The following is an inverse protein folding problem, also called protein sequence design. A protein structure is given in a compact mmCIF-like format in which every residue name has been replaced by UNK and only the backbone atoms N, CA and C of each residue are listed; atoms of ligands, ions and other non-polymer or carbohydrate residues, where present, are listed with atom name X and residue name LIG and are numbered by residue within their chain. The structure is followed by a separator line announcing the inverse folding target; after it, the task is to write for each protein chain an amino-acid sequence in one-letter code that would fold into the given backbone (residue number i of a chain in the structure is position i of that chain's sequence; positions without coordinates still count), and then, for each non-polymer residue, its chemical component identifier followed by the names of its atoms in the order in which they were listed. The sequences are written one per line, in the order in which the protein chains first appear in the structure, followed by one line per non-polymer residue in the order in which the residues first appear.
data_IF_315661536419
#
_entry.id   IF_315661536419
#
_cell.length_a   1.000
_cell.length_b   1.000
_cell.length_c   1.000
_cell.angle_alpha   90.00
_cell.angle_beta   90.00
_cell.angle_gamma   90.00
#
_symmetry.space_group_name_H-M   'P 1'
#
loop_
_entity.id
_entity.type
_entity.pdbx_description
1 polymer ?
#
# COMPACT_ATOMS: atom_id res chain seq x y z
N UNK A 1 5.10 12.84 -10.63
CA UNK A 1 5.84 13.20 -9.41
C UNK A 1 6.92 12.82 -9.27
N UNK A 2 8.13 13.12 -8.87
CA UNK A 2 9.86 12.43 -8.48
C UNK A 2 9.67 12.45 -7.03
N UNK A 3 9.24 11.44 -6.56
CA UNK A 3 9.21 11.17 -5.04
C UNK A 3 10.76 10.63 -3.92
N UNK A 4 11.94 10.80 -4.45
CA UNK A 4 13.39 10.80 -4.10
C UNK A 4 13.37 9.30 -2.96
N UNK A 5 12.95 8.17 -3.85
CA UNK A 5 12.95 6.82 -3.51
C UNK A 5 14.49 6.66 -2.79
N UNK A 6 14.56 6.05 -1.58
CA UNK A 6 15.59 5.60 -0.98
C UNK A 6 15.99 4.20 -0.70
N UNK A 7 15.67 3.48 -1.07
CA UNK A 7 15.25 1.47 -1.11
C UNK A 7 14.29 1.83 0.44
N UNK A 8 13.44 2.21 0.62
CA UNK A 8 11.90 2.02 1.61
C UNK A 8 12.65 2.34 2.48
N UNK A 9 13.33 3.65 2.84
CA UNK A 9 13.96 3.99 4.24
C UNK A 9 15.05 3.38 4.96
N UNK A 10 15.50 2.20 4.11
CA UNK A 10 16.87 1.01 4.81
C UNK A 10 17.05 0.93 6.59
N UNK A 11 15.84 0.58 7.02
CA UNK A 11 15.78 0.59 8.36
C UNK A 11 17.24 0.66 8.83
N UNK A 12 18.07 0.63 10.21
CA UNK A 12 19.22 0.47 10.40
C UNK A 12 18.65 -0.86 11.83
N UNK A 13 19.76 -1.62 12.16
CA UNK A 13 19.88 -2.76 13.11
C UNK A 13 19.38 -2.43 14.41
N UNK A 14 19.35 -1.61 14.75
CA UNK A 14 19.15 -1.11 16.13
C UNK A 14 18.06 -0.84 16.92
N UNK A 15 17.28 -0.91 15.64
CA UNK A 15 15.43 -1.09 15.65
C UNK A 15 14.97 -1.85 15.80
N UNK A 16 15.97 -2.81 16.45
CA UNK A 16 15.30 -4.45 16.79
C UNK A 16 14.92 -5.41 15.57
N UNK A 17 15.03 -4.84 14.56
CA UNK A 17 14.30 -5.28 12.96
C UNK A 17 14.67 -6.73 12.99
N UNK A 18 15.42 -8.06 13.86
CA UNK A 18 15.86 -9.32 12.94
C UNK A 18 15.97 -10.07 12.07
N UNK A 19 14.26 -9.89 11.67
CA UNK A 19 14.09 -10.79 10.43
C UNK A 19 15.09 -9.67 8.85
N UNK A 20 15.17 -8.86 9.01
CA UNK A 20 15.73 -7.99 7.60
C UNK A 20 17.23 -8.06 8.24
N UNK A 21 18.01 -8.75 9.06
CA UNK A 21 19.21 -9.00 9.22
C UNK A 21 19.92 -10.26 8.77
N UNK A 22 19.12 -11.25 7.93
CA UNK A 22 19.08 -12.33 7.52
C UNK A 22 19.47 -12.48 5.98
N UNK A 23 18.60 -11.23 5.86
CA UNK A 23 18.96 -10.49 4.11
C UNK A 23 20.03 -10.36 3.53
N UNK A 24 20.67 -11.26 3.06
CA UNK A 24 22.56 -10.59 2.27
C UNK A 24 22.52 -9.89 1.67
N UNK A 25 21.37 -8.61 1.35
CA UNK A 25 21.73 -7.33 0.91
C UNK A 25 22.14 -6.24 2.17
N UNK A 26 22.04 -7.06 3.27
CA UNK A 26 22.93 -5.63 4.66
C UNK A 26 23.65 -5.73 4.34
N UNK A 27 24.25 -4.30 4.59
CA UNK A 27 25.77 -3.76 4.67
C UNK A 27 26.24 -4.22 5.71
N UNK A 28 27.27 -4.23 6.27
CA UNK A 28 27.96 -4.65 7.31
C UNK A 28 27.94 -3.81 8.37
N UNK A 29 27.44 -2.35 8.45
CA UNK A 29 26.69 -1.56 9.24
C UNK A 29 25.37 -1.88 9.91
N UNK A 30 24.62 -3.25 9.64
CA UNK A 30 23.61 -3.47 9.26
C UNK A 30 22.17 -2.87 8.90
N UNK A 31 22.41 -1.41 7.96
CA UNK A 31 21.79 -1.30 7.21
C UNK A 31 21.18 -1.93 5.97
N UNK A 32 20.58 -2.04 5.65
CA UNK A 32 19.72 -2.44 4.08
C UNK A 32 20.50 -1.72 3.33
N UNK A 33 21.48 -2.64 2.32
CA UNK A 33 22.27 -1.90 1.20
C UNK A 33 21.60 -1.77 0.13
N UNK A 34 20.68 -0.87 -0.27
CA UNK A 34 20.07 -1.47 -1.69
C UNK A 34 20.51 -0.35 -2.83
N UNK A 35 21.00 -0.79 -3.86
CA UNK A 35 21.34 0.51 -5.06
C UNK A 35 19.91 0.92 -5.42
N UNK A 36 20.61 2.44 -4.99
CA UNK A 36 18.96 3.09 -5.69
C UNK A 36 19.21 4.27 -6.92
N UNK A 37 20.41 4.44 -7.19
CA UNK A 37 20.88 5.13 -8.63
C UNK A 37 20.35 4.97 -10.01
N UNK A 38 20.02 3.52 -10.26
CA UNK A 38 18.49 3.62 -11.35
C UNK A 38 17.37 4.07 -10.92
N UNK A 39 16.71 3.19 -9.64
CA UNK A 39 15.33 3.53 -9.26
C UNK A 39 15.31 5.10 -9.04
N UNK A 40 15.89 5.83 -8.89
CA UNK A 40 15.57 7.72 -8.76
C UNK A 40 15.69 7.88 -10.20
N UNK A 41 16.17 7.53 -11.09
CA UNK A 41 15.86 8.05 -12.61
C UNK A 41 14.39 7.58 -13.45
N UNK A 42 13.73 6.43 -12.64
CA UNK A 42 12.36 6.28 -13.28
C UNK A 42 11.39 6.59 -13.41
N UNK A 43 11.28 8.10 -12.60
CA UNK A 43 10.16 8.79 -12.26
C UNK A 43 10.78 9.90 -13.66
N UNK A 44 11.50 10.28 -13.92
CA UNK A 44 12.38 11.21 -14.77
C UNK A 44 12.05 10.86 -16.39
N UNK A 45 12.39 9.20 -15.96
CA UNK A 45 12.54 8.45 -17.68
C UNK A 45 10.89 8.15 -18.37
N UNK A 46 9.66 8.11 -17.10
CA UNK A 46 9.07 7.97 -17.75
C UNK A 46 8.33 9.11 -18.13
N UNK A 47 8.17 10.18 -17.26
CA UNK A 47 7.43 11.76 -17.30
C UNK A 47 8.63 12.03 -19.05
N UNK A 48 9.85 11.89 -19.22
CA UNK A 48 10.33 12.44 -20.50
C UNK A 48 9.62 11.58 -22.02
N UNK A 49 9.24 9.83 -21.70
CA UNK A 49 8.59 9.21 -22.62
C UNK A 49 6.68 9.87 -22.55
N UNK A 50 6.32 10.00 -21.28
CA UNK A 50 4.93 10.35 -21.40
C UNK A 50 4.44 12.11 -21.93
N UNK A 51 5.68 12.94 -21.95
CA UNK A 51 5.52 14.24 -22.53
C UNK A 51 4.95 14.86 -20.92
N UNK A 52 5.44 14.92 -19.82
CA UNK A 52 5.02 15.38 -18.73
C UNK A 52 5.82 16.36 -18.05
N UNK A 53 5.87 17.36 -17.31
CA UNK A 53 6.74 17.88 -16.30
C UNK A 53 6.76 16.96 -15.11
N UNK A 54 8.02 16.82 -15.19
CA UNK A 54 8.56 16.34 -13.19
C UNK A 54 7.99 16.87 -11.95
N UNK A 55 7.52 17.11 -11.13
CA UNK A 55 7.20 18.02 -10.02
C UNK A 55 8.44 17.31 -9.18
N UNK A 56 9.09 18.32 -8.19
CA UNK A 56 10.32 18.25 -7.48
C UNK A 56 9.43 18.03 -6.30
N UNK A 57 9.86 17.98 -5.45
CA UNK A 57 9.62 17.39 -4.05
C UNK A 57 10.57 17.28 -3.28
N UNK A 58 10.72 17.67 -2.38
CA UNK A 58 11.86 17.18 -1.09
C UNK A 58 11.78 15.54 -0.23
N UNK A 59 10.23 15.37 -0.35
CA UNK A 59 9.49 14.26 0.01
C UNK A 59 10.35 12.69 -0.27
N UNK A 60 10.59 12.55 0.47
CA UNK A 60 10.72 10.50 0.21
C UNK A 60 9.82 9.67 0.62
N UNK A 61 9.36 8.95 -0.17
CA UNK A 61 8.28 8.33 -0.44
C UNK A 61 8.17 7.43 -1.20
N UNK A 62 7.03 6.26 -1.47
CA UNK A 62 6.69 5.59 -2.35
C UNK A 62 5.49 5.60 -2.91
N UNK A 63 4.90 5.33 -3.58
CA UNK A 63 3.16 5.46 -4.29
C UNK A 63 2.61 4.58 -3.28
N UNK A 64 3.06 3.17 -2.84
CA UNK A 64 2.50 2.42 -1.81
C UNK A 64 1.87 2.96 -0.49
N UNK A 65 3.13 4.29 -0.30
CA UNK A 65 3.09 4.04 1.11
C UNK A 65 1.38 5.69 1.19
N UNK A 66 0.94 5.62 0.03
CA UNK A 66 -0.27 6.78 0.40
C UNK A 66 -1.32 6.35 -0.89
N UNK A 67 -2.61 6.72 0.07
CA UNK A 67 -4.00 6.44 -0.86
C UNK A 67 -4.36 7.75 -0.40
N UNK A 68 -5.25 8.34 -1.63
CA UNK A 68 -5.85 9.76 -1.52
C UNK A 68 -7.11 9.17 -2.48
N UNK A 69 -8.30 10.09 -1.88
CA UNK A 69 -9.83 10.00 -2.40
C UNK A 69 -9.94 10.92 -3.61
N UNK A 70 -9.06 11.73 -4.15
CA UNK A 70 -9.31 12.66 -5.51
C UNK A 70 -10.13 14.01 -4.50
N UNK A 71 -10.41 14.29 -3.76
CA UNK A 71 -11.37 15.44 -2.93
C UNK A 71 -10.65 16.11 -1.85
N UNK A 72 -9.77 15.24 -1.24
CA UNK A 72 -8.91 16.34 -0.04
C UNK A 72 -8.19 14.99 0.78
N UNK A 73 -9.14 14.29 0.99
CA UNK A 73 -8.75 13.15 2.18
C UNK A 73 -7.26 12.47 1.28
N UNK A 74 -6.26 11.85 2.36
CA UNK A 74 -5.22 11.13 2.08
C UNK A 74 -4.83 9.98 3.10
N UNK A 75 -4.47 8.75 3.25
CA UNK A 75 -4.60 7.52 4.05
C UNK A 75 -3.54 7.21 4.26
N UNK A 76 -2.48 6.89 5.23
CA UNK A 76 -1.17 6.84 5.30
C UNK A 76 -1.10 5.85 6.27
N UNK A 77 0.76 5.24 6.48
CA UNK A 77 0.76 5.00 8.11
C UNK A 77 1.79 6.02 8.67
N UNK A 78 2.09 6.19 10.14
CA UNK A 78 3.34 7.03 10.41
C UNK A 78 4.38 6.57 10.11
N UNK A 79 4.59 5.42 10.06
CA UNK A 79 5.82 4.25 10.29
C UNK A 79 6.20 4.50 8.80
N UNK A 80 5.80 5.05 7.83
CA UNK A 80 6.00 4.42 6.69
C UNK A 80 6.74 6.17 6.10
N UNK A 81 5.75 7.32 6.16
CA UNK A 81 6.23 8.31 5.83
C UNK A 81 6.77 9.42 6.84
N UNK A 82 6.52 9.33 8.31
CA UNK A 82 7.09 9.75 9.31
C UNK A 82 8.75 9.54 9.80
N UNK A 83 9.20 8.20 8.83
CA UNK A 83 10.05 7.85 9.04
C UNK A 83 11.65 8.36 9.02
N UNK A 84 12.09 8.66 10.34
CA UNK A 84 13.60 9.15 10.31
C UNK A 84 14.82 8.66 9.30
N UNK A 85 14.08 7.61 8.77
CA UNK A 85 15.29 7.10 7.54
C UNK A 85 14.37 7.30 6.11
N UNK A 86 13.49 7.61 5.93
CA UNK A 86 12.87 8.77 4.77
C UNK A 86 12.99 9.88 4.85
N UNK A 87 12.63 10.80 5.85
CA UNK A 87 12.10 12.13 6.18
C UNK A 87 12.72 12.67 7.15
N UNK A 88 14.21 12.63 7.45
CA UNK A 88 15.42 13.24 8.73
C UNK A 88 14.89 14.89 8.89
N UNK A 89 14.24 14.47 10.45
CA UNK A 89 14.44 16.12 11.01
C UNK A 89 12.69 16.50 10.52
N UNK A 90 12.24 16.07 10.20
CA UNK A 90 10.77 16.47 9.11
C UNK A 90 9.81 15.97 10.49
N UNK A 91 8.98 17.27 10.36
CA UNK A 91 8.05 17.44 12.01
C UNK A 91 6.61 16.81 10.51
N UNK A 92 5.48 15.86 11.00
CA UNK A 92 4.13 15.82 11.07
C UNK A 92 3.96 16.79 9.36
N UNK A 93 3.68 17.98 10.43
CA UNK A 93 3.25 19.32 10.36
C UNK A 93 3.70 19.57 8.57
N UNK A 94 5.16 19.66 8.33
CA UNK A 94 5.41 20.06 7.24
C UNK A 94 5.29 19.02 6.44
N UNK A 95 5.42 17.64 6.49
CA UNK A 95 4.89 16.71 5.40
C UNK A 95 3.55 16.62 5.03
N UNK A 96 2.42 17.36 5.98
CA UNK A 96 1.51 17.10 5.89
C UNK A 96 1.26 18.47 4.62
N UNK A 97 2.06 19.51 4.79
CA UNK A 97 1.85 20.68 4.19
C UNK A 97 2.60 20.22 2.31
N UNK A 98 3.33 19.29 1.98
CA UNK A 98 4.05 18.68 1.35
C UNK A 98 3.07 18.15 0.23
N UNK A 99 2.38 17.29 1.51
CA UNK A 99 0.92 16.04 0.65
C UNK A 99 0.28 16.90 0.30
N UNK A 100 -0.34 18.24 0.76
CA UNK A 100 -1.02 18.97 0.28
C UNK A 100 -0.47 19.83 -1.21
N UNK A 101 0.24 20.23 -1.25
CA UNK A 101 1.28 20.73 -2.08
C UNK A 101 1.00 19.93 -3.77
N UNK A 102 1.36 18.31 -3.11
CA UNK A 102 1.58 17.44 -4.28
C UNK A 102 0.18 16.69 -4.79
N UNK A 103 -0.18 16.67 -3.62
CA UNK A 103 -1.71 15.65 -3.59
C UNK A 103 -3.32 16.89 -3.93
N UNK A 104 -3.17 17.89 -3.13
CA UNK A 104 -3.90 18.56 -3.05
C UNK A 104 -4.93 17.94 -1.59
N UNK A 105 -3.95 17.19 -0.84
CA UNK A 105 -4.62 16.70 0.40
C UNK A 105 -5.23 17.67 1.31
N UNK A 106 -5.96 17.58 1.91
CA UNK A 106 -6.66 18.58 3.43
C UNK A 106 -6.39 18.30 4.57
N UNK A 107 -6.39 16.86 4.12
CA UNK A 107 -7.06 15.98 5.56
C UNK A 107 -6.01 14.31 5.80
N UNK A 108 -5.55 14.53 6.69
CA UNK A 108 -4.79 13.12 6.94
C UNK A 108 -5.39 12.50 7.91
N UNK A 109 -6.18 10.67 6.94
CA UNK A 109 -6.41 9.19 8.08
C UNK A 109 -5.02 8.92 8.54
N UNK A 110 -4.14 9.15 9.80
CA UNK A 110 -3.12 8.31 9.99
C UNK A 110 -3.37 7.24 10.75
N UNK A 111 -2.82 5.95 10.24
CA UNK A 111 -2.29 4.99 10.97
C UNK A 111 -1.43 4.77 11.45
N UNK A 112 -0.88 4.40 12.70
CA UNK A 112 -0.10 3.96 13.47
C UNK A 112 1.54 3.47 12.55
N UNK A 113 1.24 2.43 12.24
CA UNK A 113 2.01 1.24 11.14
C UNK A 113 2.99 0.38 12.09
N UNK A 114 3.85 0.20 11.40
CA UNK A 114 5.39 -1.06 11.98
C UNK A 114 6.43 -0.40 11.54
N UNK A 115 6.72 0.66 12.61
CA UNK A 115 8.33 1.07 12.07
C UNK A 115 9.02 -0.24 12.21
N UNK A 116 9.80 -0.41 10.74
CA UNK A 116 11.05 -1.19 10.79
C UNK A 116 10.83 -3.07 10.92
N UNK A 117 9.67 -3.50 10.93
CA UNK A 117 9.22 -4.78 11.18
C UNK A 117 8.85 -5.33 9.72
N UNK A 118 8.44 -4.32 8.39
CA UNK A 118 8.81 -5.70 7.24
C UNK A 118 9.55 -3.87 6.20
N UNK A 119 9.75 -4.70 5.07
CA UNK A 119 10.89 -3.55 4.17
C UNK A 119 10.27 -2.49 3.56
N UNK A 120 9.10 -2.15 3.81
CA UNK A 120 8.42 -0.77 3.13
C UNK A 120 8.35 -0.25 4.77
N UNK A 121 8.24 -0.42 5.94
CA UNK A 121 7.73 0.17 7.19
C UNK A 121 5.97 0.23 7.02
N UNK A 122 5.13 -0.67 6.68
CA UNK A 122 3.89 -0.83 6.35
C UNK A 122 3.16 0.24 5.53
N UNK A 123 3.15 -0.16 4.08
CA UNK A 123 2.83 0.62 2.89
C UNK A 123 1.12 0.83 3.15
N UNK A 124 0.38 1.68 3.39
CA UNK A 124 -1.27 1.61 2.86
C UNK A 124 -1.56 0.82 2.02
N UNK A 125 -1.30 0.69 0.88
CA UNK A 125 -1.74 -0.48 -0.21
C UNK A 125 -2.04 -1.93 0.06
N UNK A 126 -1.25 -2.37 1.78
CA UNK A 126 -1.95 -3.65 2.11
C UNK A 126 -2.99 -2.99 3.23
N UNK A 127 -3.53 -1.67 3.65
CA UNK A 127 -3.97 -1.58 4.45
C UNK A 127 -5.85 -1.12 4.08
N UNK A 128 -5.64 -0.07 3.33
CA UNK A 128 -7.02 0.45 2.67
C UNK A 128 -6.81 1.12 1.71
N UNK A 129 -8.12 1.35 1.24
CA UNK A 129 -7.66 1.76 -0.10
C UNK A 129 -9.51 2.49 -0.50
N UNK A 130 -9.63 3.57 -1.12
CA UNK A 130 -10.87 4.22 -1.58
C UNK A 130 -10.95 4.16 -2.85
N UNK A 131 -12.07 3.51 -2.78
CA UNK A 131 -13.44 2.57 -3.77
C UNK A 131 -13.57 4.04 -4.76
N UNK A 132 -14.20 4.99 -3.52
CA UNK A 132 -14.84 6.15 -4.83
C UNK A 132 -14.76 7.21 -3.47
N UNK A 133 -15.04 8.50 -3.82
CA UNK A 133 -14.29 9.86 -2.81
C UNK A 133 -15.25 9.55 -1.47
N UNK A 134 -16.22 9.11 -0.91
CA UNK A 134 -17.40 8.60 -0.06
C UNK A 134 -16.97 7.39 0.61
N UNK A 135 -16.23 6.55 0.09
CA UNK A 135 -16.03 5.28 0.39
C UNK A 135 -14.41 4.39 0.44
N UNK A 136 -14.19 3.95 1.37
CA UNK A 136 -13.25 3.32 1.86
C UNK A 136 -13.00 1.56 1.81
N UNK A 137 -12.21 0.70 1.35
CA UNK A 137 -12.17 -0.10 1.51
C UNK A 137 -11.15 -0.68 2.00
N UNK A 138 -10.97 -1.48 3.31
CA UNK A 138 -9.92 -1.95 4.54
C UNK A 138 -9.93 -3.28 4.36
N UNK A 139 -8.09 -4.07 4.18
CA UNK A 139 -8.37 -5.30 4.51
C UNK A 139 -8.80 -5.89 6.23
N UNK A 140 -9.33 -7.04 6.43
CA UNK A 140 -9.90 -7.48 7.24
C UNK A 140 -9.23 -7.22 8.68
N UNK A 141 -8.14 -7.40 8.74
CA UNK A 141 -7.12 -8.15 9.62
C UNK A 141 -7.65 -9.23 10.26
N UNK A 142 -8.10 -10.54 9.78
CA UNK A 142 -8.65 -11.83 10.32
C UNK A 142 -7.39 -12.66 11.08
N UNK A 143 -6.80 -12.88 9.94
CA UNK A 143 -5.64 -13.75 9.98
C UNK A 143 -4.55 -12.42 10.53
N UNK A 144 -4.42 -11.32 10.95
CA UNK A 144 -3.22 -10.14 11.43
C UNK A 144 -3.36 -10.33 12.69
N UNK A 145 -1.53 -9.91 12.99
CA UNK A 145 -1.34 -9.68 14.76
C UNK A 145 -2.30 -8.22 15.36
N UNK A 146 -1.47 -8.05 16.64
CA UNK A 146 -2.38 -7.19 17.19
C UNK A 146 -2.01 -5.96 16.54
N UNK A 147 -1.13 -5.44 15.97
CA UNK A 147 -0.82 -4.39 15.21
C UNK A 147 -1.79 -4.55 14.14
N UNK A 148 -2.01 -5.03 13.14
CA UNK A 148 -3.44 -4.73 12.46
C UNK A 148 -4.59 -4.12 12.72
N UNK A 149 -4.78 -4.97 13.98
CA UNK A 149 -6.07 -4.43 14.81
C UNK A 149 -6.00 -3.09 15.50
N UNK A 150 -4.89 -2.86 15.85
CA UNK A 150 -4.40 -1.59 16.24
C UNK A 150 -4.49 -0.29 15.19
N UNK A 151 -4.26 -0.56 13.83
CA UNK A 151 -4.23 0.23 12.90
C UNK A 151 -5.55 0.16 11.79
N UNK A 152 -5.96 -0.98 12.06
CA UNK A 152 -7.85 -0.76 11.76
C UNK A 152 -8.61 -0.08 12.34
N UNK A 153 -8.09 -0.39 14.06
CA UNK A 153 -9.05 0.57 15.26
C UNK A 153 -8.38 2.12 14.47
N UNK A 154 -6.96 2.13 14.10
CA UNK A 154 -6.89 3.79 14.34
C UNK A 154 -7.85 4.26 13.17
N UNK A 155 -7.72 4.10 11.95
CA UNK A 155 -8.10 4.24 10.85
C UNK A 155 -9.72 4.27 10.60
N UNK A 156 -11.13 3.53 11.79
CA UNK A 156 -12.00 3.35 11.60
C UNK A 156 -12.48 4.94 12.55
N UNK A 157 -11.58 5.17 13.76
CA UNK A 157 -11.12 6.26 14.28
C UNK A 157 -11.25 8.05 13.62
N UNK A 158 -10.51 7.65 12.68
CA UNK A 158 -10.30 8.69 11.58
C UNK A 158 -11.06 8.63 10.68
N UNK A 159 -12.34 7.90 10.52
CA UNK A 159 -13.45 7.90 9.71
C UNK A 159 -14.38 8.32 10.52
N UNK A 160 -14.32 7.86 11.91
CA UNK A 160 -15.26 8.39 12.87
C UNK A 160 -15.04 10.17 12.93
N UNK A 161 -13.61 10.84 12.81
CA UNK A 161 -13.67 12.35 13.01
C UNK A 161 -13.83 13.02 11.74
N UNK A 162 -13.57 12.45 10.61
CA UNK A 162 -13.81 13.21 9.52
C UNK A 162 -16.05 13.08 9.06
N UNK A 163 -16.61 11.96 9.65
CA UNK A 163 -17.72 11.47 9.66
C UNK A 163 -18.52 13.17 11.03
N UNK A 164 -17.74 13.22 11.94
CA UNK A 164 -17.91 14.30 12.88
C UNK A 164 -17.71 15.81 12.05
N UNK A 165 -16.82 15.99 11.57
CA UNK A 165 -16.78 17.41 11.01
C UNK A 165 -18.12 18.26 10.17
N UNK A 166 -18.28 19.52 10.26
CA UNK A 166 -19.06 20.02 9.89
C UNK A 166 -19.23 19.86 8.17
N UNK A 167 -20.55 19.92 8.13
CA UNK A 167 -21.53 19.31 6.96
C UNK A 167 -21.09 19.65 5.66
N UNK A 168 -20.26 21.12 5.29
CA UNK A 168 -19.62 21.35 4.32
C UNK A 168 -18.44 20.78 4.41
N UNK A 169 -17.54 21.06 5.22
CA UNK A 169 -15.99 20.95 5.55
C UNK A 169 -16.19 19.12 4.97
N UNK A 170 -17.48 18.51 5.63
CA UNK A 170 -17.19 16.89 5.39
C UNK A 170 -17.74 16.70 4.03
N UNK A 171 -18.61 17.25 2.94
CA UNK A 171 -19.32 17.07 1.85
C UNK A 171 -17.90 17.57 1.07
N UNK A 172 -17.15 18.57 0.98
CA UNK A 172 -16.21 19.03 0.57
C UNK A 172 -15.09 18.02 0.23
N UNK A 173 -15.12 17.30 0.76
CA UNK A 173 -13.53 16.11 1.42
C UNK A 173 -14.20 15.00 1.09
N UNK A 174 -15.64 14.57 0.31
CA UNK A 174 -16.06 13.60 0.39
C UNK A 174 -16.93 13.79 -1.62
N UNK A 175 -16.70 14.27 -1.81
CA UNK A 175 -17.14 14.98 -3.48
C UNK A 175 -18.33 15.26 -3.26
N UNK A 176 -18.94 15.71 -2.52
CA UNK A 176 -20.54 16.32 -2.45
C UNK A 176 -21.32 14.92 -1.64
N UNK A 177 -20.35 13.83 -0.70
CA UNK A 177 -21.48 12.71 0.01
C UNK A 177 -21.59 13.58 1.30
N UNK A 178 -22.56 12.63 2.01
CA UNK A 178 -22.72 13.00 3.68
C UNK A 178 -22.11 12.56 4.14
N UNK A 179 -20.98 11.42 4.05
CA UNK A 179 -20.80 10.46 4.86
C UNK A 179 -19.52 9.73 4.20
N UNK A 180 -18.55 9.46 5.00
CA UNK A 180 -17.79 8.17 5.28
C UNK A 180 -17.65 7.17 5.20
N UNK A 181 -18.15 6.12 4.06
CA UNK A 181 -18.12 4.64 4.61
C UNK A 181 -17.32 3.86 3.99
N UNK A 182 -17.38 2.55 5.04
CA UNK A 182 -16.21 1.48 5.20
C UNK A 182 -16.75 0.24 4.71
N UNK A 183 -16.28 -0.20 4.24
CA UNK A 183 -16.04 -1.77 3.70
C UNK A 183 -15.03 -2.61 4.39
N UNK A 184 -15.48 -3.75 4.54
CA UNK A 184 -14.28 -4.86 4.66
C UNK A 184 -13.62 -5.95 3.71
N UNK A 185 -12.62 -6.09 3.43
CA UNK A 185 -12.20 -6.96 2.26
C UNK A 185 -11.68 -8.22 2.94
N UNK A 186 -11.52 -8.97 2.63
CA UNK A 186 -11.49 -10.08 3.59
C UNK A 186 -9.52 -10.49 3.26
N UNK A 187 -9.02 -11.20 3.79
CA UNK A 187 -7.83 -11.12 3.66
C UNK A 187 -7.55 -12.95 3.38
N UNK A 188 -6.85 -13.59 2.63
CA UNK A 188 -6.15 -14.62 2.24
C UNK A 188 -5.99 -15.54 3.22
N UNK A 189 -5.96 -16.62 3.73
CA UNK A 189 -5.14 -17.57 4.54
C UNK A 189 -3.67 -17.82 4.52
N UNK A 190 -2.94 -17.46 5.08
CA UNK A 190 -1.71 -17.93 4.97
C UNK A 190 -0.85 -18.92 4.07
N UNK A 191 -1.73 -20.00 5.19
CA UNK A 191 -1.69 -21.34 4.83
C UNK A 191 -2.14 -21.94 3.91
N UNK A 192 -3.24 -21.45 3.30
CA UNK A 192 -3.47 -21.88 1.94
C UNK A 192 -2.82 -21.33 0.98
N UNK A 193 -2.90 -19.89 0.79
CA UNK A 193 -1.78 -19.43 -0.24
C UNK A 193 -0.49 -20.36 -0.31
N UNK A 194 0.30 -21.01 0.69
CA UNK A 194 1.52 -21.11 0.24
C UNK A 194 0.90 -23.08 0.39
N UNK A 195 0.21 -23.67 0.43
CA UNK A 195 -0.21 -24.66 -0.29
C UNK A 195 -0.52 -25.08 -1.22
N UNK A 196 -0.83 -23.60 -2.33
CA UNK A 196 -1.55 -23.51 -3.78
C UNK A 196 -0.17 -23.13 -4.38
N UNK A 197 0.57 -22.38 -3.84
CA UNK A 197 1.90 -21.98 -4.54
C UNK A 197 2.91 -23.27 -4.70
N UNK A 198 2.66 -23.70 -3.50
CA UNK A 198 3.95 -24.97 -3.64
C UNK A 198 3.42 -26.00 -4.69
N UNK A 199 2.12 -26.19 -4.88
CA UNK A 199 1.24 -27.34 -5.88
C UNK A 199 1.85 -26.34 -7.57
N UNK A 200 1.21 -25.52 -7.24
CA UNK A 200 1.49 -24.81 -9.02
C UNK A 200 2.95 -24.47 -9.03
N UNK A 201 3.73 -23.95 -8.44
CA UNK A 201 4.94 -23.72 -8.73
C UNK A 201 6.33 -24.71 -8.51
N UNK A 202 6.02 -25.70 -9.12
CA UNK A 202 7.11 -27.14 -9.12
C UNK A 202 8.39 -26.48 -9.29
N UNK A 203 8.51 -25.58 -10.55
CA UNK A 203 9.59 -25.44 -11.03
C UNK A 203 10.56 -24.54 -10.94
N UNK A 204 9.88 -23.05 -10.52
CA UNK A 204 9.99 -21.76 -9.44
C UNK A 204 11.16 -22.16 -8.58
N UNK A 205 12.48 -20.97 -8.43
CA UNK A 205 13.52 -20.93 -7.79
C UNK A 205 12.76 -20.38 -6.38
N UNK A 206 11.98 -19.92 -5.43
CA UNK A 206 11.28 -20.18 -4.62
C UNK A 206 10.32 -21.26 -4.17
N UNK A 207 10.31 -22.42 -4.72
CA UNK A 207 9.38 -23.46 -4.12
C UNK A 207 9.93 -24.37 -3.04
N UNK A 208 11.35 -24.12 -3.04
CA UNK A 208 12.44 -24.81 -1.70
C UNK A 208 12.17 -24.07 -0.53
N UNK A 209 11.53 -22.98 -0.79
CA UNK A 209 11.58 -22.29 0.59
C UNK A 209 10.63 -22.73 1.70
N UNK A 210 10.83 -23.26 3.04
CA UNK A 210 10.13 -23.58 3.82
C UNK A 210 8.69 -22.10 4.09
N UNK A 211 7.49 -23.31 4.92
CA UNK A 211 6.54 -22.05 4.72
C UNK A 211 6.81 -21.17 5.78
N UNK A 212 7.88 -21.41 6.77
CA UNK A 212 7.82 -19.73 7.34
C UNK A 212 8.89 -18.79 6.64
N UNK A 213 9.49 -19.44 5.72
CA UNK A 213 10.61 -18.33 4.80
C UNK A 213 9.29 -18.09 3.97
N UNK A 214 8.09 -18.11 2.98
CA UNK A 214 7.21 -18.35 2.34
C UNK A 214 7.24 -17.09 3.38
N UNK A 215 6.19 -17.00 4.64
CA UNK A 215 4.96 -16.59 4.87
C UNK A 215 6.21 -15.02 5.68
N UNK A 216 7.85 -15.17 5.38
CA UNK A 216 8.16 -14.00 5.67
C UNK A 216 8.52 -13.12 4.81
N UNK A 217 8.56 -13.24 3.58
CA UNK A 217 8.69 -13.05 2.58
C UNK A 217 7.09 -12.69 1.15
N UNK A 218 6.34 -13.30 1.62
CA UNK A 218 5.35 -12.86 0.87
C UNK A 218 4.15 -12.51 0.84
N UNK A 219 3.76 -11.84 0.32
CA UNK A 219 2.41 -10.28 0.22
C UNK A 219 1.58 -10.67 -0.29
N UNK A 220 0.62 -11.86 0.63
CA UNK A 220 -0.74 -11.91 -0.23
C UNK A 220 -1.83 -10.97 0.66
N UNK A 221 -2.87 -10.09 -0.08
CA UNK A 221 -3.36 -9.33 0.01
C UNK A 221 -4.44 -8.70 -1.13
N UNK A 222 -5.44 -8.89 -1.27
CA UNK A 222 -6.95 -8.26 -2.26
C UNK A 222 -6.84 -6.99 -2.30
N UNK A 223 -6.07 -6.31 -0.88
CA UNK A 223 -6.56 -5.10 -1.06
C UNK A 223 -5.38 -4.12 -2.34
N UNK A 224 -4.56 -5.28 -2.65
CA UNK A 224 -3.29 -4.55 -3.45
C UNK A 224 -4.00 -4.68 -5.06
N UNK A 225 -5.18 -4.49 -5.64
CA UNK A 225 -5.78 -4.76 -6.89
C UNK A 225 -5.76 -3.35 -7.54
N UNK A 226 -5.13 -3.64 -9.05
CA UNK A 226 -4.97 -2.45 -9.74
C UNK A 226 -6.45 -2.38 -10.39
N UNK A 227 -6.50 -0.57 -10.51
CA UNK A 227 -7.87 0.14 -10.51
C UNK A 227 -7.37 0.82 -12.23
N UNK A 228 -7.92 0.15 -13.09
CA UNK A 228 -8.01 0.40 -14.74
C UNK A 228 -9.14 1.47 -14.85
N UNK A 229 -9.60 2.50 -16.01
CA UNK A 229 -10.36 3.14 -16.08
C UNK A 229 -11.89 2.22 -16.33
N UNK A 230 -12.01 0.78 -16.90
CA UNK A 230 -13.07 0.37 -17.20
C UNK A 230 -12.96 -1.19 -16.45
N UNK A 231 -11.68 -1.31 -15.95
CA UNK A 231 -11.81 -2.92 -14.88
C UNK A 231 -11.04 -2.76 -13.93
N UNK A 232 -10.98 -3.50 -12.79
CA UNK A 232 -10.18 -3.93 -11.31
C UNK A 232 -9.62 -5.40 -11.83
N UNK A 233 -8.67 -5.45 -11.37
CA UNK A 233 -7.30 -6.76 -12.08
C UNK A 233 -7.03 -6.92 -10.38
N UNK A 234 -7.54 -8.13 -9.96
CA UNK A 234 -7.67 -8.70 -8.65
C UNK A 234 -6.79 -9.70 -8.36
N UNK A 235 -5.83 -9.80 -7.24
CA UNK A 235 -5.21 -10.85 -7.25
C UNK A 235 -5.98 -12.34 -6.78
N UNK A 236 -5.33 -13.26 -7.47
CA UNK A 236 -6.15 -14.72 -6.88
C UNK A 236 -5.05 -15.56 -6.20
N UNK A 237 -5.01 -16.64 -4.89
CA UNK A 237 -4.04 -16.70 -4.33
C UNK A 237 -4.69 -18.53 -3.97
N UNK A 238 -5.60 -18.55 -4.52
CA UNK A 238 -5.65 -19.94 -4.34
C UNK A 238 -6.53 -21.00 -3.52
N UNK A 239 -7.22 -20.04 -2.05
CA UNK A 239 -8.22 -20.09 -1.45
C UNK A 239 -9.36 -20.02 -1.90
N UNK A 240 -10.01 -20.96 -2.64
CA UNK A 240 -11.36 -20.93 -3.55
C UNK A 240 -12.30 -19.89 -2.63
N UNK A 241 -12.81 -19.78 -1.38
CA UNK A 241 -13.55 -19.25 -0.89
C UNK A 241 -12.97 -17.70 -0.24
N UNK A 242 -12.19 -17.35 0.10
CA UNK A 242 -11.45 -16.27 0.07
C UNK A 242 -11.40 -15.52 -1.25
N UNK A 243 -10.84 -16.39 -2.37
CA UNK A 243 -10.99 -15.57 -3.47
C UNK A 243 -12.26 -14.76 -3.97
N UNK A 244 -13.38 -15.89 -3.75
CA UNK A 244 -14.68 -16.27 -4.34
C UNK A 244 -15.58 -14.40 -3.18
N UNK A 245 -14.77 -14.41 -2.28
CA UNK A 245 -15.85 -13.48 -1.25
C UNK A 245 -14.68 -11.76 -2.03
N UNK A 246 -13.83 -12.74 -2.37
CA UNK A 246 -12.68 -10.74 -2.20
C UNK A 246 -13.14 -10.61 -3.48
N UNK A 247 -13.53 -11.19 -4.59
CA UNK A 247 -13.98 -10.96 -5.93
C UNK A 247 -15.61 -10.14 -5.57
N UNK A 248 -16.27 -10.81 -4.93
CA UNK A 248 -17.92 -10.22 -4.46
C UNK A 248 -17.75 -9.19 -3.62
N UNK A 249 -16.40 -8.83 -3.24
CA UNK A 249 -16.76 -7.40 -2.17
C UNK A 249 -16.33 -6.64 -3.28
N UNK A 250 -15.38 -6.57 -3.87
CA UNK A 250 -14.80 -5.72 -4.90
C UNK A 250 -15.67 -5.38 -6.04
N UNK A 251 -16.41 -6.37 -6.44
CA UNK A 251 -17.27 -6.14 -7.61
C UNK A 251 -18.49 -5.37 -6.60
N UNK A 252 -18.74 -5.60 -6.02
CA UNK A 252 -20.14 -4.46 -4.64
C UNK A 252 -19.61 -3.02 -4.74
N UNK A 253 -17.97 -2.79 -4.53
CA UNK A 253 -17.34 -1.88 -3.84
C UNK A 253 -16.98 -0.83 -6.04
N UNK A 254 -17.22 -1.67 -6.82
CA UNK A 254 -16.87 -1.15 -8.45
C UNK A 254 -18.38 -1.57 -9.11
N UNK A 255 -19.11 -1.00 -8.85
CA UNK A 255 -20.28 -1.56 -10.01
C UNK A 255 -20.61 -1.62 -11.39
N UNK A 256 -19.82 -0.42 -11.30
CA UNK A 256 -19.86 -0.12 -12.97
C UNK A 256 -17.98 -0.28 -13.60
N UNK A 257 -17.68 -1.14 -13.25
CA UNK A 257 -16.05 -1.88 -13.56
C UNK A 257 -16.17 -3.46 -13.69
N UNK A 258 -15.45 -3.85 -14.44
CA UNK A 258 -15.75 -4.99 -15.09
C UNK A 258 -14.49 -5.64 -13.63
N UNK A 259 -14.45 -6.66 -13.17
CA UNK A 259 -13.45 -7.21 -12.11
C UNK A 259 -12.95 -8.32 -12.67
N UNK A 260 -11.51 -8.54 -12.70
CA UNK A 260 -11.11 -9.89 -13.40
C UNK A 260 -10.07 -10.20 -12.41
N UNK A 261 -10.32 -11.93 -11.85
CA UNK A 261 -9.09 -12.22 -11.10
C UNK A 261 -8.12 -13.21 -11.92
N UNK A 262 -6.86 -12.61 -11.32
CA UNK A 262 -5.53 -13.23 -12.21
C UNK A 262 -4.76 -13.89 -10.84
N UNK A 263 -4.24 -14.81 -11.34
CA UNK A 263 -3.13 -15.46 -10.29
C UNK A 263 -1.51 -14.91 -10.31
N UNK A 264 -1.29 -14.21 -9.41
CA UNK A 264 -0.44 -13.24 -9.09
C UNK A 264 0.39 -13.99 -7.83
N UNK A 265 0.68 -15.70 -7.89
CA UNK A 265 1.90 -16.67 -7.37
C UNK A 265 3.01 -15.50 -7.05
N UNK A 266 3.58 -15.64 -8.16
CA UNK A 266 4.87 -15.00 -8.42
C UNK A 266 5.47 -13.41 -7.72
N UNK A 267 3.80 -12.31 -8.21
CA UNK A 267 4.11 -11.29 -7.51
C UNK A 267 4.32 -11.24 -5.61
N UNK A 268 3.21 -12.35 -5.36
CA UNK A 268 2.82 -12.64 -3.97
C UNK A 268 4.21 -13.40 -3.14
N UNK A 269 5.09 -14.08 -3.56
CA UNK A 269 6.24 -14.69 -3.77
C UNK A 269 7.26 -13.65 -3.70
N UNK A 270 7.47 -12.91 -4.66
CA UNK A 270 8.51 -11.84 -4.40
C UNK A 270 8.11 -10.66 -3.40
N UNK A 271 7.37 -10.32 -2.65
CA UNK A 271 6.97 -9.28 -1.15
C UNK A 271 5.63 -8.26 -1.77
N UNK A 272 5.06 -8.51 -2.61
CA UNK A 272 4.22 -7.62 -3.46
C UNK A 272 2.98 -8.05 -4.05
N UNK A 273 2.27 -6.61 -4.30
CA UNK A 273 0.61 -7.06 -5.12
C UNK A 273 0.71 -6.96 -6.81
N UNK A 274 0.20 -6.51 -7.21
CA UNK A 274 -0.36 -6.37 -8.58
C UNK A 274 -0.10 -4.43 -8.60
N UNK A 275 -0.68 -3.85 -7.24
CA UNK A 275 -0.66 -2.29 -6.95
C UNK A 275 1.02 -2.33 -7.05
N UNK A 276 1.77 -3.08 -5.91
CA UNK A 276 2.86 -2.71 -6.23
C UNK A 276 3.57 -2.77 -7.60
N UNK A 277 3.29 -3.34 -8.44
CA UNK A 277 4.10 -3.50 -9.93
C UNK A 277 3.79 -2.75 -10.56
N UNK A 278 2.51 -1.80 -10.44
CA UNK A 278 2.09 -1.11 -11.53
C UNK A 278 1.71 0.45 -10.87
N UNK A 279 1.29 1.23 -11.92
CA UNK A 279 1.50 2.74 -11.96
C UNK A 279 0.50 3.36 -13.42
N UNK A 280 -0.38 4.32 -12.37
CA UNK A 280 -1.62 4.55 -13.58
C UNK A 280 -1.15 5.55 -14.11
N UNK A 281 -1.52 5.90 -14.98
CA UNK A 281 -0.92 7.06 -16.29
C UNK A 281 -2.06 7.30 -16.67
N UNK A 282 -2.57 8.76 -15.96
CA UNK A 282 -3.84 9.87 -16.24
C UNK A 282 -3.50 9.77 -17.82
N UNK A 283 -4.86 9.90 -18.57
CA UNK A 283 -5.05 10.56 -20.06
C UNK A 283 -4.82 12.09 -19.82
N UNK A 284 -4.03 12.71 -21.04
CA UNK A 284 -3.65 14.00 -21.35
C UNK A 284 -5.47 14.51 -21.07
N UNK A 285 -5.76 15.34 -21.05
CA UNK A 285 -6.99 16.13 -20.71
C UNK A 285 -7.48 16.99 -22.35
#
# INVERSE_FOLDING_TARGET
MNLNFNGWGQVPVATGLEGWRKDPRKAANGVVDQPVDQDRTVAAAIAADSDVPVVKTWLTMEGGGIEVNGHGLGVATESCILNPNRNPGKQKEEIEVELRRLFGIERMLWMPGRPGLEVTDWHVDFLARFTAPDRLLYASAEHGEAEDKRDRKALLQAVDEINALPADQRSRLLGGQKKLSTATLPEPDPAAVYKTYKARNKALPFTERSSDEFGQAAAPGYIGYYEANDCIVLGQYGDNATDAEAFDTVADAFPDKIVVQISTDGLCAGGGTIHCATQQQPRKS
#
